data_IF_269819566540
#
_entry.id   IF_269819566540
#
_cell.length_a   1.000
_cell.length_b   1.000
_cell.length_c   1.000
_cell.angle_alpha   90.00
_cell.angle_beta   90.00
_cell.angle_gamma   90.00
#
_symmetry.space_group_name_H-M   'P 1'
#
loop_
_entity.id
_entity.type
_entity.pdbx_description
1 polymer ?
#
# COMPACT_ATOMS: atom_id res chain seq x y z
N UNK A 1 -24.64 -20.00 21.84
CA UNK A 1 -23.50 -20.60 21.30
C UNK A 1 -23.12 -19.39 19.96
N UNK A 2 -22.50 -18.55 20.36
CA UNK A 2 -21.51 -17.45 19.28
C UNK A 2 -20.66 -18.38 18.89
N UNK A 3 -20.91 -18.40 17.57
CA UNK A 3 -20.20 -19.07 16.37
C UNK A 3 -18.80 -18.27 16.25
N UNK A 4 -18.08 -17.67 16.82
CA UNK A 4 -16.97 -16.83 16.68
C UNK A 4 -16.19 -16.86 14.69
N UNK A 5 -16.91 -16.67 13.85
CA UNK A 5 -15.90 -16.85 13.03
C UNK A 5 -15.40 -15.75 12.77
N UNK A 6 -14.20 -15.70 12.94
CA UNK A 6 -13.10 -14.84 13.01
C UNK A 6 -12.98 -14.21 11.25
N UNK A 7 -13.34 -13.63 10.74
CA UNK A 7 -13.05 -13.53 9.69
C UNK A 7 -11.22 -13.62 9.23
N UNK A 8 -11.28 -14.19 7.90
CA UNK A 8 -10.08 -14.82 7.75
C UNK A 8 -8.74 -12.81 7.69
N UNK A 9 -7.80 -13.38 8.21
CA UNK A 9 -6.63 -12.11 7.85
C UNK A 9 -6.09 -11.98 6.77
N UNK A 10 -6.59 -10.44 6.51
CA UNK A 10 -5.54 -10.47 4.92
C UNK A 10 -4.64 -9.29 5.57
N UNK A 11 -3.72 -9.64 4.36
CA UNK A 11 -2.55 -8.65 4.19
C UNK A 11 -2.33 -7.88 2.92
N UNK A 12 -1.67 -6.70 2.69
CA UNK A 12 -1.64 -5.95 1.90
C UNK A 12 -0.30 -6.88 1.56
N UNK A 13 -0.67 -6.75 -0.12
CA UNK A 13 0.63 -6.86 -0.68
C UNK A 13 2.16 -6.20 -1.42
N UNK A 14 2.99 -5.81 -0.28
CA UNK A 14 3.63 -4.87 -1.11
C UNK A 14 3.92 -4.67 -2.18
N UNK A 15 4.41 -5.36 -2.54
CA UNK A 15 5.09 -5.74 -4.29
C UNK A 15 3.78 -5.29 -5.12
N UNK A 16 3.15 -6.32 -5.35
CA UNK A 16 2.02 -6.02 -6.31
C UNK A 16 1.38 -4.07 -5.75
N UNK A 17 1.99 -3.35 -4.94
CA UNK A 17 1.23 -1.86 -4.68
C UNK A 17 2.51 -1.48 -5.08
N UNK A 18 4.06 -1.94 -4.74
CA UNK A 18 4.81 -0.66 -5.41
C UNK A 18 5.44 -0.87 -6.67
N UNK A 19 4.70 -1.84 -7.72
CA UNK A 19 4.66 -1.88 -8.77
C UNK A 19 3.38 -0.86 -9.43
N UNK A 20 2.39 -0.91 -8.94
CA UNK A 20 1.30 0.10 -9.01
C UNK A 20 1.49 1.27 -9.10
N UNK A 21 2.35 1.67 -7.93
CA UNK A 21 2.92 3.01 -7.87
C UNK A 21 3.45 3.74 -8.53
N UNK A 22 4.76 2.59 -8.87
CA UNK A 22 5.36 2.95 -10.37
C UNK A 22 5.36 3.21 -11.33
N UNK A 23 3.82 2.73 -11.69
CA UNK A 23 3.01 2.42 -13.07
C UNK A 23 2.37 3.71 -12.99
N UNK A 24 1.62 4.11 -11.73
CA UNK A 24 0.87 5.33 -12.00
C UNK A 24 1.43 6.76 -10.95
N UNK A 25 2.65 6.24 -11.45
CA UNK A 25 4.13 7.52 -11.12
C UNK A 25 3.43 8.58 -9.71
N UNK A 26 2.81 7.68 -8.43
CA UNK A 26 2.45 7.95 -7.27
C UNK A 26 3.08 7.82 -5.99
N UNK A 27 3.38 8.70 -5.00
CA UNK A 27 3.99 7.94 -4.31
C UNK A 27 3.22 7.28 -2.76
N UNK A 28 3.76 6.61 -2.44
CA UNK A 28 3.37 6.16 -1.05
C UNK A 28 2.23 6.86 -0.25
N UNK A 29 3.02 8.62 -0.03
CA UNK A 29 1.79 9.36 0.80
C UNK A 29 0.85 9.94 -0.11
N UNK A 30 1.00 9.75 -1.48
CA UNK A 30 -0.07 9.86 -2.48
C UNK A 30 -0.95 9.24 -2.07
N UNK A 31 -0.61 8.03 -2.57
CA UNK A 31 -1.75 7.08 -2.16
C UNK A 31 -2.56 6.87 -1.02
N UNK A 32 -1.57 7.13 -0.01
CA UNK A 32 -2.36 7.43 1.60
C UNK A 32 -3.21 8.32 1.91
N UNK A 33 -3.30 9.46 1.06
CA UNK A 33 -3.87 10.35 0.80
C UNK A 33 -5.30 10.26 0.04
N UNK A 34 -5.47 10.04 -1.06
CA UNK A 34 -6.04 8.81 -1.71
C UNK A 34 -7.01 8.21 -1.35
N UNK A 35 -6.25 7.13 -0.42
CA UNK A 35 -7.10 6.27 0.21
C UNK A 35 -7.62 6.64 1.61
N UNK A 36 -7.95 8.15 1.28
CA UNK A 36 -7.87 8.89 3.02
C UNK A 36 -7.54 7.80 4.42
N UNK A 37 -6.42 7.52 4.57
CA UNK A 37 -5.79 6.79 6.15
C UNK A 37 -4.26 7.69 5.75
N UNK A 38 -3.74 7.75 6.95
CA UNK A 38 -2.31 8.25 7.56
C UNK A 38 -1.44 7.59 6.82
N UNK A 39 -0.49 7.89 6.03
CA UNK A 39 0.83 7.52 5.38
C UNK A 39 1.27 6.84 7.01
N UNK A 40 1.28 6.44 7.93
CA UNK A 40 2.27 5.75 9.27
C UNK A 40 1.18 4.72 9.34
N UNK A 41 -0.02 4.41 9.15
CA UNK A 41 -1.14 3.60 8.98
C UNK A 41 -0.45 2.91 7.95
N UNK A 42 -0.90 3.58 6.72
CA UNK A 42 -0.46 2.49 5.40
C UNK A 42 1.28 2.08 5.62
N UNK A 43 1.85 2.76 6.08
CA UNK A 43 3.87 2.00 6.21
C UNK A 43 2.91 1.38 7.09
N UNK A 44 2.75 0.88 7.83
CA UNK A 44 2.40 -0.88 9.01
C UNK A 44 1.12 -1.83 8.45
N UNK A 45 0.76 -1.25 7.75
CA UNK A 45 0.23 -2.18 6.24
C UNK A 45 0.91 -2.92 5.21
N UNK A 46 1.51 -1.80 4.53
CA UNK A 46 2.78 -2.27 3.83
C UNK A 46 3.35 -3.37 4.27
N UNK A 47 4.11 -2.87 5.46
CA UNK A 47 5.04 -3.49 6.11
C UNK A 47 4.51 -5.08 7.05
N UNK A 48 2.99 -4.98 6.53
CA UNK A 48 2.44 -6.37 7.46
C UNK A 48 2.21 -6.26 8.86
N UNK A 49 2.84 -4.88 9.24
CA UNK A 49 2.76 -4.95 10.94
C UNK A 49 1.05 -4.74 11.20
N UNK A 50 0.32 -4.92 10.44
CA UNK A 50 -1.06 -4.53 10.31
C UNK A 50 -2.19 -5.15 9.29
N UNK A 51 -2.97 -5.51 9.69
CA UNK A 51 -4.20 -6.22 9.07
C UNK A 51 -5.14 -4.84 8.30
N UNK A 52 -5.34 -4.60 6.91
CA UNK A 52 -6.16 -3.85 6.75
C UNK A 52 -7.54 -4.34 7.11
N UNK A 53 -8.57 -3.40 7.96
CA UNK A 53 -9.84 -3.34 7.89
C UNK A 53 -10.80 -3.69 6.50
N UNK A 54 -11.68 -4.04 6.37
CA UNK A 54 -12.62 -3.63 5.44
C UNK A 54 -12.60 -3.17 4.85
N UNK A 55 -12.95 -1.76 5.10
CA UNK A 55 -13.10 -0.35 4.88
C UNK A 55 -11.89 0.18 4.22
N UNK A 56 -10.95 -0.17 4.73
CA UNK A 56 -9.63 0.46 3.82
C UNK A 56 -8.77 -0.78 2.57
N UNK A 57 -9.50 -1.73 2.58
CA UNK A 57 -9.54 -2.36 1.37
C UNK A 57 -10.05 -2.13 0.52
N UNK A 58 -11.27 -1.70 0.51
CA UNK A 58 -12.31 -0.97 -0.59
C UNK A 58 -11.70 0.46 -0.44
N UNK A 59 -11.22 1.11 0.10
CA UNK A 59 -10.64 2.35 -0.17
C UNK A 59 -9.41 2.45 -1.00
N UNK A 60 -8.13 1.39 -1.07
CA UNK A 60 -7.02 0.96 -1.47
C UNK A 60 -7.18 0.73 -2.73
N UNK A 61 -8.68 -0.49 -2.99
CA UNK A 61 -8.30 -1.05 -4.46
C UNK A 61 -9.27 0.46 -5.37
N UNK A 62 -9.86 1.20 -4.72
CA UNK A 62 -10.45 2.51 -5.34
C UNK A 62 -9.13 3.72 -5.63
N UNK A 63 -8.32 4.06 -4.61
CA UNK A 63 -7.67 4.67 -5.12
C UNK A 63 -6.13 4.09 -6.01
N UNK A 64 -6.06 2.67 -6.47
CA UNK A 64 -5.27 2.36 -6.91
C UNK A 64 -5.94 1.55 -8.52
N UNK A 65 -7.22 1.96 -8.34
CA UNK A 65 -8.02 1.85 -9.55
C UNK A 65 -8.01 -0.20 -9.93
N UNK A 66 -7.45 -0.99 -8.81
CA UNK A 66 -7.49 -2.01 -8.75
C UNK A 66 -8.98 -2.95 -8.55
N UNK A 67 -10.01 -3.67 -9.20
CA UNK A 67 -11.28 -4.16 -8.95
C UNK A 67 -11.07 -5.46 -8.52
N UNK A 68 -9.52 -6.24 -8.83
CA UNK A 68 -9.04 -7.96 -8.23
C UNK A 68 -9.01 -7.68 -7.03
N UNK A 69 -9.20 -8.27 -5.92
CA UNK A 69 -8.71 -8.29 -4.68
C UNK A 69 -7.34 -9.18 -4.64
N UNK A 70 -7.18 -10.44 -5.14
CA UNK A 70 -6.08 -11.12 -4.94
C UNK A 70 -4.98 -10.31 -5.92
N UNK A 71 -4.93 -9.19 -6.50
CA UNK A 71 -3.72 -8.56 -6.78
C UNK A 71 -3.47 -7.86 -5.82
N UNK A 72 -4.09 -7.08 -5.04
CA UNK A 72 -3.59 -5.94 -3.78
C UNK A 72 -3.44 -7.11 -2.43
N UNK A 73 -3.62 -7.64 -2.31
CA UNK A 73 -4.25 -8.64 -0.86
C UNK A 73 -3.95 -10.26 -0.87
N UNK A 74 -3.76 -10.73 0.26
CA UNK A 74 -2.64 -12.12 0.19
C UNK A 74 -3.44 -12.77 1.73
N UNK A 75 -3.50 -13.87 1.89
CA UNK A 75 -4.05 -14.51 2.99
C UNK A 75 -3.11 -14.85 3.80
N UNK A 76 -1.87 -15.22 3.86
CA UNK A 76 -1.07 -15.22 4.48
C UNK A 76 0.14 -13.92 4.66
N UNK A 77 0.60 -13.78 5.74
CA UNK A 77 1.54 -12.56 6.85
C UNK A 77 2.82 -12.50 5.33
N UNK A 78 2.66 -11.85 4.58
CA UNK A 78 4.14 -11.52 3.61
C UNK A 78 4.90 -11.31 4.93
N UNK A 79 6.51 -12.47 4.79
CA UNK A 79 7.39 -12.46 5.97
C UNK A 79 7.79 -11.18 5.12
N UNK A 80 8.15 -10.62 6.70
CA UNK A 80 9.07 -9.08 6.11
C UNK A 80 10.42 -8.76 5.94
N UNK A 81 10.84 -10.77 5.62
CA UNK A 81 11.99 -10.87 5.60
C UNK A 81 13.07 -10.60 4.41
N UNK A 82 12.15 -10.73 3.34
CA UNK A 82 12.92 -11.35 2.32
C UNK A 82 13.01 -10.29 0.76
N UNK A 83 12.25 -9.07 1.00
CA UNK A 83 11.88 -8.21 -0.41
C UNK A 83 12.59 -7.29 -0.66
N UNK A 84 14.13 -7.51 0.61
CA UNK A 84 15.53 -6.86 0.26
C UNK A 84 16.31 -7.47 -0.68
N UNK A 85 16.25 -8.84 -1.80
CA UNK A 85 17.21 -8.70 -1.90
C UNK A 85 16.69 -8.90 -3.34
N UNK A 86 17.32 -7.93 -4.28
CA UNK A 86 17.22 -7.30 -5.01
C UNK A 86 16.06 -6.12 -6.08
N UNK A 87 16.16 -5.04 -4.82
CA UNK A 87 16.18 -4.14 -5.93
C UNK A 87 16.54 -2.98 -5.00
N UNK A 88 18.28 -2.17 -4.61
CA UNK A 88 18.73 -1.21 -4.34
C UNK A 88 18.12 0.03 -5.46
N UNK A 89 17.12 0.54 -5.59
CA UNK A 89 16.81 1.87 -5.73
C UNK A 89 15.54 1.96 -5.21
N UNK A 90 15.54 2.07 -4.04
CA UNK A 90 14.00 3.18 -3.37
C UNK A 90 14.53 4.38 -4.23
N UNK A 91 13.82 4.88 -5.08
CA UNK A 91 14.30 6.42 -5.56
C UNK A 91 14.31 7.31 -4.62
N UNK A 92 14.73 7.45 -4.10
CA UNK A 92 15.20 9.07 -2.83
C UNK A 92 14.74 9.87 -3.99
N UNK A 93 13.19 10.35 -3.82
CA UNK A 93 12.69 10.94 -4.80
C UNK A 93 13.03 12.30 -4.15
N UNK A 94 14.21 13.04 -4.73
CA UNK A 94 14.31 14.51 -4.03
C UNK A 94 13.71 15.84 -3.85
N UNK A 95 13.82 16.40 -2.85
CA UNK A 95 12.73 16.71 -2.03
C UNK A 95 13.16 18.22 -3.19
N UNK A 96 12.65 19.04 -4.65
CA UNK A 96 12.80 19.35 -4.97
C UNK A 96 12.08 19.14 -6.14
N UNK A 97 11.03 20.00 -6.74
CA UNK A 97 11.04 21.11 -7.20
C UNK A 97 9.87 22.16 -6.53
N UNK A 98 10.19 23.57 -6.24
CA UNK A 98 9.18 24.55 -5.70
C UNK A 98 8.94 24.89 -7.22
N UNK A 99 7.70 25.01 -7.73
CA UNK A 99 7.35 25.54 -8.96
C UNK A 99 7.47 26.88 -9.33
N UNK A 100 8.37 27.42 -9.99
CA UNK A 100 8.60 28.70 -10.35
C UNK A 100 8.46 29.09 -11.49
N UNK A 101 7.44 29.57 -11.95
CA UNK A 101 6.61 29.81 -12.96
C UNK A 101 6.31 31.35 -12.52
N UNK A 102 7.02 31.91 -13.37
CA UNK A 102 6.52 33.74 -13.55
C UNK A 102 7.36 33.92 -14.90
N UNK A 103 7.10 34.63 -16.06
CA UNK A 103 7.97 35.07 -16.87
C UNK A 103 7.64 36.55 -17.25
#
# INVERSE_FOLDING_TARGET
>A
MKTGSSAPRVWLNPVAVWELLDRLDISQNQLARLAGISPGHLSLLMNGKRSPAPGVRRRLMKALGVDDFHVLFVMERPAAADWSAETTTTPKRKKGDTQGHSE
#
